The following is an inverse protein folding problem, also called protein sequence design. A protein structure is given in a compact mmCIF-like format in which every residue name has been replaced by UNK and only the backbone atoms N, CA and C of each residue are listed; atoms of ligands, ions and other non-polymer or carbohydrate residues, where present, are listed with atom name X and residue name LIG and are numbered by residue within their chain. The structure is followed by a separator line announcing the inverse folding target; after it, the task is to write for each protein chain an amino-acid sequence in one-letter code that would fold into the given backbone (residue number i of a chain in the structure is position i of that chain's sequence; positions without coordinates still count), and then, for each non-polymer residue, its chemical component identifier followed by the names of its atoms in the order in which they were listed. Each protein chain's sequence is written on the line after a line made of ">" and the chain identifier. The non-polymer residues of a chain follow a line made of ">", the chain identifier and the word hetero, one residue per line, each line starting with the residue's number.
data_IF_395672683696
#
_entry.id   IF_395672683696
#
_cell.length_a   1.000
_cell.length_b   1.000
_cell.length_c   1.000
_cell.angle_alpha   90.00
_cell.angle_beta   90.00
_cell.angle_gamma   90.00
#
_symmetry.space_group_name_H-M   'P 1'
#
loop_
_entity.id
_entity.type
_entity.pdbx_description
1 polymer ?
#
# COMPACT_ATOMS: atom_id res chain seq x y z
N UNK A 1 -3.13 -10.94 19.32
CA UNK A 1 -4.03 -10.16 19.75
C UNK A 1 -4.51 -9.63 18.73
N UNK A 2 -6.17 -10.55 18.53
CA UNK A 2 -6.50 -10.78 17.80
C UNK A 2 -7.31 -10.02 17.02
N UNK A 3 -6.75 -10.06 15.55
CA UNK A 3 -7.78 -9.36 14.10
C UNK A 3 -8.86 -10.06 13.58
N UNK A 4 -9.68 -11.14 14.41
CA UNK A 4 -10.13 -12.03 14.09
C UNK A 4 -11.69 -11.06 13.25
N UNK A 5 -12.40 -10.02 14.36
CA UNK A 5 -13.50 -9.70 13.99
C UNK A 5 -13.97 -8.68 12.85
N UNK A 6 -12.84 -7.95 12.64
CA UNK A 6 -12.66 -6.74 11.96
C UNK A 6 -12.26 -6.70 10.76
N UNK A 7 -11.01 -7.65 10.15
CA UNK A 7 -10.31 -7.64 8.89
C UNK A 7 -11.67 -8.37 8.02
N UNK A 8 -12.64 -8.56 7.79
CA UNK A 8 -14.10 -9.08 6.97
C UNK A 8 -14.44 -8.11 6.13
N UNK A 9 -14.26 -6.53 6.95
CA UNK A 9 -15.19 -5.30 6.42
C UNK A 9 -13.95 -4.50 5.65
N UNK A 10 -12.67 -5.10 5.82
CA UNK A 10 -11.68 -3.88 5.54
C UNK A 10 -11.44 -3.76 4.08
N UNK A 11 -11.52 -2.10 3.33
CA UNK A 11 -11.40 -1.65 2.15
C UNK A 11 -10.18 -1.88 1.30
N UNK A 12 -9.89 -1.92 0.20
CA UNK A 12 -8.78 -2.07 -0.83
C UNK A 12 -7.23 -1.18 -0.04
N UNK A 13 -7.79 -0.17 0.53
CA UNK A 13 -7.17 0.69 1.01
C UNK A 13 -6.41 0.31 2.66
N UNK A 14 -7.31 -0.35 3.45
CA UNK A 14 -7.51 -1.18 4.24
C UNK A 14 -6.23 -2.44 4.76
N UNK A 15 -7.07 -2.76 3.28
CA UNK A 15 -5.71 -4.12 3.03
C UNK A 15 -4.66 -3.87 2.73
N UNK A 16 -4.03 -2.98 2.01
CA UNK A 16 -2.92 -2.43 1.79
C UNK A 16 -2.31 -1.89 2.67
N UNK A 17 -2.62 -0.65 3.43
CA UNK A 17 -2.34 -0.72 4.98
C UNK A 17 -2.16 -1.77 6.42
N UNK A 18 -2.82 -2.91 6.07
CA UNK A 18 -2.27 -4.03 7.06
C UNK A 18 -1.29 -5.15 6.82
N UNK A 19 -0.93 -4.86 5.75
CA UNK A 19 0.39 -5.61 5.16
C UNK A 19 1.60 -4.89 5.68
N UNK A 20 0.96 -3.12 4.99
CA UNK A 20 2.10 -2.03 5.79
C UNK A 20 2.71 -2.19 6.57
N UNK A 21 1.83 -2.04 7.91
CA UNK A 21 1.91 -1.78 8.92
C UNK A 21 3.20 -2.94 10.06
N UNK A 22 2.90 -4.29 9.10
CA UNK A 22 3.50 -5.22 9.49
C UNK A 22 5.09 -5.13 8.86
N UNK A 23 5.39 -4.45 7.72
CA UNK A 23 6.77 -4.28 7.54
C UNK A 23 7.77 -3.71 8.54
N UNK A 24 8.47 -4.72 8.58
CA UNK A 24 9.75 -4.35 9.56
C UNK A 24 10.21 -2.68 9.44
N UNK A 25 10.57 -3.06 8.04
CA UNK A 25 11.36 -1.80 7.99
C UNK A 25 10.51 0.46 7.76
N UNK A 26 9.01 -0.08 7.46
CA UNK A 26 8.02 0.82 7.76
C UNK A 26 8.25 1.24 9.05
N UNK A 27 8.15 -0.02 10.36
CA UNK A 27 8.15 0.42 11.77
C UNK A 27 9.36 1.08 12.19
N UNK A 28 10.44 0.40 11.57
CA UNK A 28 11.91 1.31 12.09
C UNK A 28 11.88 2.52 11.43
N UNK A 29 11.37 2.78 10.35
CA UNK A 29 11.39 4.01 9.74
C UNK A 29 10.26 5.30 10.88
N UNK A 30 8.85 4.48 11.34
CA UNK A 30 8.31 4.98 12.04
C UNK A 30 8.74 5.28 13.34
N UNK A 31 9.01 4.68 14.25
CA UNK A 31 9.84 4.80 15.35
C UNK A 31 11.07 5.63 15.36
N UNK A 32 11.83 5.64 14.20
CA UNK A 32 12.86 6.99 14.04
C UNK A 32 12.26 8.67 13.95
N UNK A 33 11.16 8.44 12.99
CA UNK A 33 10.24 9.48 12.18
C UNK A 33 9.60 10.04 13.39
N UNK A 34 8.95 9.40 14.40
CA UNK A 34 7.97 10.16 15.53
C UNK A 34 8.75 10.21 16.66
N UNK A 35 10.08 9.57 16.70
CA UNK A 35 10.79 9.81 17.81
C UNK A 35 11.64 11.90 17.55
N UNK A 36 12.11 11.65 16.21
CA UNK A 36 12.17 13.22 15.65
C UNK A 36 11.28 14.36 15.95
N UNK A 37 10.30 13.50 15.55
CA UNK A 37 8.64 14.72 15.43
C UNK A 37 8.54 14.87 16.96
N UNK A 38 8.33 14.43 17.36
CA UNK A 38 8.48 14.72 18.85
C UNK A 38 9.31 15.81 19.55
N UNK A 39 10.67 15.24 19.58
CA UNK A 39 11.42 16.17 19.88
C UNK A 39 11.43 17.55 19.45
N UNK A 40 11.12 17.58 18.15
CA UNK A 40 10.76 19.15 17.24
C UNK A 40 9.83 19.73 17.67
N UNK A 41 8.76 18.77 18.59
CA UNK A 41 7.17 19.10 18.71
C UNK A 41 7.63 19.83 20.30
N UNK A 42 8.67 19.16 21.07
CA UNK A 42 9.22 19.89 22.37
C UNK A 42 9.43 21.61 22.37
N UNK A 43 10.81 21.20 21.36
CA UNK A 43 11.60 22.18 20.92
C UNK A 43 10.95 23.46 20.45
N UNK A 44 10.18 23.40 19.23
CA UNK A 44 9.02 24.64 18.72
C UNK A 44 7.92 24.45 19.42
N UNK A 45 6.98 23.81 19.54
CA UNK A 45 5.68 23.56 19.70
C UNK A 45 4.73 22.36 19.14
N UNK A 46 3.36 22.59 19.04
CA UNK A 46 2.96 21.75 18.47
C UNK A 46 1.78 22.89 17.69
N UNK A 47 1.14 22.45 16.48
CA UNK A 47 0.22 23.26 15.74
C UNK A 47 -0.64 23.63 16.90
N UNK A 48 -1.76 24.86 17.12
CA UNK A 48 -1.56 25.95 15.67
C UNK A 48 -0.09 26.85 16.62
N UNK A 49 0.07 26.32 17.68
CA UNK A 49 0.88 27.65 18.28
C UNK A 49 2.36 27.37 17.98
N UNK A 50 3.09 26.28 17.05
CA UNK A 50 4.37 26.09 16.39
C UNK A 50 5.07 27.18 16.03
N UNK A 51 6.39 27.28 16.93
CA UNK A 51 7.02 28.62 16.18
C UNK A 51 7.75 28.01 14.88
N UNK A 52 7.22 28.31 13.66
CA UNK A 52 7.40 27.72 12.46
C UNK A 52 8.73 28.35 11.19
N UNK A 53 8.99 29.69 12.16
CA UNK A 53 10.17 30.27 11.96
C UNK A 53 11.27 29.54 12.17
N UNK A 54 11.35 28.83 13.92
CA UNK A 54 12.40 28.08 13.82
C UNK A 54 12.51 26.81 13.40
N UNK A 55 11.36 26.30 13.59
CA UNK A 55 11.30 24.95 12.81
C UNK A 55 11.83 24.65 11.55
N UNK A 56 11.68 25.57 10.59
CA UNK A 56 12.23 25.58 9.26
C UNK A 56 13.76 25.57 9.24
N UNK A 57 14.47 26.31 10.38
CA UNK A 57 16.26 26.41 10.00
C UNK A 57 16.67 25.13 10.73
N UNK A 58 15.60 24.30 11.23
CA UNK A 58 16.24 23.09 12.08
C UNK A 58 16.38 22.01 10.96
N UNK A 59 17.48 21.18 11.16
CA UNK A 59 18.29 20.32 10.16
C UNK A 59 17.11 19.14 10.20
N UNK A 60 16.61 18.41 11.14
CA UNK A 60 15.78 17.70 11.60
C UNK A 60 14.69 17.69 11.33
N UNK A 61 14.24 18.67 10.66
CA UNK A 61 12.96 19.38 10.09
C UNK A 61 12.60 18.77 8.98
N UNK A 62 14.09 18.14 8.36
CA UNK A 62 13.55 17.67 6.64
C UNK A 62 14.42 16.31 6.25
N UNK A 63 13.95 15.66 5.72
CA UNK A 63 14.46 14.31 5.15
C UNK A 63 15.45 14.11 4.09
N UNK A 64 16.28 13.19 4.23
CA UNK A 64 16.03 11.79 4.46
C UNK A 64 16.21 11.83 5.55
N UNK A 65 15.45 10.49 6.62
CA UNK A 65 15.74 10.37 8.00
C UNK A 65 17.45 10.02 7.71
N UNK A 66 17.66 10.40 9.44
CA UNK A 66 19.24 10.50 9.24
C UNK A 66 19.98 8.85 9.29
N UNK A 67 21.10 8.58 8.90
CA UNK A 67 21.47 7.10 7.93
C UNK A 67 20.82 6.80 7.05
N UNK A 68 19.65 6.88 6.45
CA UNK A 68 19.64 6.88 4.84
C UNK A 68 20.04 7.68 4.23
N UNK A 69 20.79 7.28 3.25
CA UNK A 69 21.08 7.25 1.87
C UNK A 69 19.99 7.71 0.47
N UNK A 70 19.14 6.87 0.83
CA UNK A 70 17.71 6.87 -0.12
C UNK A 70 17.36 8.56 -0.81
N UNK A 71 18.06 8.54 -2.31
CA UNK A 71 17.92 9.86 -3.18
C UNK A 71 16.56 10.25 -2.91
N UNK A 72 16.26 11.75 -2.78
CA UNK A 72 14.83 12.70 -2.74
C UNK A 72 13.94 12.22 -4.10
N UNK A 73 14.71 10.90 -5.04
CA UNK A 73 13.82 10.88 -6.04
C UNK A 73 12.52 9.95 -6.25
N UNK A 74 11.35 10.19 -5.20
CA UNK A 74 10.43 9.73 -5.13
C UNK A 74 9.40 10.30 -6.11
N UNK A 75 9.52 10.20 -7.40
CA UNK A 75 8.89 11.18 -8.62
C UNK A 75 7.38 11.26 -8.09
N UNK A 76 6.95 12.27 -8.14
CA UNK A 76 5.41 12.99 -7.09
C UNK A 76 5.09 14.22 -7.03
N UNK A 77 3.95 14.56 -6.48
CA UNK A 77 3.87 16.01 -5.56
C UNK A 77 4.30 16.13 -4.37
N UNK A 78 5.57 16.91 -4.38
CA UNK A 78 6.03 17.11 -3.10
C UNK A 78 5.96 17.95 -2.67
N UNK A 79 5.73 18.57 -1.26
CA UNK A 79 5.97 19.80 -0.23
C UNK A 79 7.01 20.03 -0.13
N UNK A 80 7.79 20.66 -1.38
CA UNK A 80 9.31 21.18 -1.23
C UNK A 80 8.94 22.08 -0.04
N UNK A 81 9.74 22.13 0.79
CA UNK A 81 10.00 23.67 1.73
C UNK A 81 11.64 24.35 1.63
N UNK A 82 11.46 25.60 2.35
CA UNK A 82 12.45 26.57 1.66
C UNK A 82 13.86 25.70 1.55
N UNK A 83 14.25 26.01 0.17
CA UNK A 83 15.89 25.31 -0.10
C UNK A 83 15.88 24.44 -1.07
N UNK A 84 14.86 23.94 -1.40
CA UNK A 84 14.41 22.41 -2.16
C UNK A 84 14.08 21.29 -1.09
N UNK A 85 14.09 21.84 -0.03
CA UNK A 85 14.43 20.47 0.93
C UNK A 85 12.90 19.45 1.59
N UNK A 86 12.85 18.83 1.56
CA UNK A 86 11.85 18.20 1.16
C UNK A 86 11.09 17.48 3.26
N UNK A 87 10.36 18.24 3.60
CA UNK A 87 9.88 18.09 5.20
C UNK A 87 9.89 16.96 5.62
N UNK A 88 10.46 16.50 6.48
CA UNK A 88 10.68 15.28 7.29
C UNK A 88 9.23 14.24 7.05
N UNK A 89 7.94 14.71 7.32
CA UNK A 89 6.37 13.97 6.89
C UNK A 89 6.26 13.78 6.00
N UNK A 90 6.74 14.57 4.91
CA UNK A 90 6.28 14.73 3.43
C UNK A 90 7.24 13.58 2.71
N UNK A 91 8.52 13.58 3.39
CA UNK A 91 9.77 12.87 3.01
C UNK A 91 9.21 10.77 3.33
N UNK A 92 8.97 11.27 4.94
CA UNK A 92 8.07 10.02 4.92
C UNK A 92 7.12 9.27 4.28
N UNK A 93 5.85 10.18 4.42
CA UNK A 93 4.81 9.80 3.63
C UNK A 93 5.08 9.18 1.93
N UNK A 94 5.90 10.11 1.45
CA UNK A 94 6.00 9.67 -0.14
C UNK A 94 6.95 8.43 0.15
N UNK A 95 7.89 8.02 0.66
CA UNK A 95 9.24 6.72 0.83
C UNK A 95 7.74 5.45 1.26
N UNK A 96 6.66 5.68 2.09
CA UNK A 96 5.69 4.58 1.91
C UNK A 96 4.34 5.23 1.54
N UNK A 97 4.15 5.71 0.25
CA UNK A 97 3.20 5.67 -0.70
C UNK A 97 2.11 6.83 -0.23
N UNK A 98 2.24 7.53 0.93
CA UNK A 98 1.13 8.23 1.84
C UNK A 98 1.43 9.84 1.28
N UNK A 99 0.27 10.45 0.86
CA UNK A 99 -0.07 12.05 0.69
C UNK A 99 0.05 12.82 1.73
N UNK A 100 -0.33 12.13 3.11
CA UNK A 100 -0.57 12.30 4.76
C UNK A 100 0.44 12.21 5.12
N UNK A 101 0.62 12.10 6.35
CA UNK A 101 1.21 12.26 7.45
C UNK A 101 1.46 10.68 8.13
N UNK A 102 2.73 9.85 8.23
CA UNK A 102 2.53 8.67 8.00
C UNK A 102 1.61 8.08 9.05
N UNK A 103 1.17 7.14 9.10
CA UNK A 103 0.44 6.16 10.17
C UNK A 103 1.14 5.56 11.01
N UNK A 104 -0.06 5.45 12.52
CA UNK A 104 1.21 4.60 13.47
C UNK A 104 1.15 3.42 13.35
N UNK A 105 2.11 2.28 13.01
CA UNK A 105 2.24 0.83 12.63
C UNK A 105 0.95 0.16 14.27
N UNK A 106 1.40 0.55 14.96
CA UNK A 106 0.86 0.36 16.61
C UNK A 106 -0.86 0.28 16.82
N UNK A 107 -1.41 1.00 15.20
CA UNK A 107 -2.70 1.52 15.60
C UNK A 107 -3.67 0.39 15.71
N UNK A 108 -5.19 0.02 16.69
CA UNK A 108 -5.50 -0.97 16.86
C UNK A 108 -6.72 -0.58 16.25
N UNK A 109 -7.36 0.32 15.84
CA UNK A 109 -8.63 0.70 14.86
C UNK A 109 -7.84 0.68 13.46
N UNK A 110 -8.58 -0.20 12.57
CA UNK A 110 -8.81 0.72 10.97
C UNK A 110 -8.60 1.93 10.14
N UNK A 111 -7.36 1.90 9.49
CA UNK A 111 -7.73 3.94 9.84
C UNK A 111 -8.57 3.89 8.66
N UNK A 112 -8.93 5.28 8.86
CA UNK A 112 -10.24 5.56 8.09
C UNK A 112 -9.71 5.91 6.60
N UNK A 113 -10.62 5.42 5.60
CA UNK A 113 -10.55 6.04 4.46
C UNK A 113 -9.91 6.92 3.98
N UNK A 114 -10.00 8.18 4.34
CA UNK A 114 -9.56 10.07 4.24
C UNK A 114 -7.80 9.68 4.89
N UNK A 115 -7.66 9.42 6.09
CA UNK A 115 -6.51 9.03 6.68
C UNK A 115 -5.63 8.29 6.28
N UNK A 116 -5.66 6.97 5.01
CA UNK A 116 -5.27 6.36 4.26
C UNK A 116 -4.39 7.34 3.22
N UNK A 117 -5.28 7.87 2.71
CA UNK A 117 -5.01 9.31 1.67
C UNK A 117 -3.47 8.84 0.70
N UNK A 118 -3.55 7.36 0.18
CA UNK A 118 -2.71 7.02 -0.70
C UNK A 118 -2.25 7.80 -1.92
N UNK A 119 -0.96 7.83 -2.16
CA UNK A 119 -0.35 8.31 -3.96
C UNK A 119 -0.40 7.23 -4.61
N UNK A 120 -0.71 7.59 -6.03
CA UNK A 120 -1.13 6.67 -7.07
C UNK A 120 0.18 5.56 -6.80
N UNK A 121 0.09 4.42 -6.73
CA UNK A 121 1.21 3.61 -7.12
C UNK A 121 2.03 3.74 -8.01
N UNK A 122 3.61 3.81 -8.37
CA UNK A 122 4.16 4.28 -9.85
C UNK A 122 3.52 2.62 -10.38
N UNK A 123 3.68 3.19 -11.92
CA UNK A 123 3.13 2.09 -12.89
C UNK A 123 4.40 0.85 -12.56
N UNK A 124 4.12 0.09 -12.72
CA UNK A 124 4.90 -1.58 -12.20
C UNK A 124 5.66 -1.66 -13.67
N UNK A 125 6.90 -1.78 -13.87
CA UNK A 125 7.52 -2.61 -14.89
C UNK A 125 7.79 -4.04 -14.67
N UNK A 126 7.42 -4.41 -13.57
CA UNK A 126 7.21 -6.03 -13.08
C UNK A 126 6.12 -6.27 -14.18
N UNK A 127 6.07 -7.27 -15.00
CA UNK A 127 5.09 -8.28 -15.78
C UNK A 127 4.21 -8.53 -14.77
N UNK A 128 2.52 -8.76 -14.97
CA UNK A 128 1.67 -9.68 -13.93
C UNK A 128 2.02 -10.98 -14.09
N UNK A 129 1.79 -11.47 -13.35
CA UNK A 129 2.02 -13.03 -12.73
C UNK A 129 1.31 -13.98 -13.61
N UNK A 130 2.37 -14.23 -14.75
CA UNK A 130 1.89 -15.45 -15.51
C UNK A 130 0.73 -16.21 -15.90
N UNK A 131 0.37 -16.69 -14.42
CA UNK A 131 -1.08 -17.11 -14.62
C UNK A 131 -2.17 -16.32 -14.75
N UNK A 132 -2.60 -15.02 -14.46
CA UNK A 132 -3.29 -14.37 -14.28
C UNK A 132 -3.03 -13.11 -15.52
N UNK A 133 -2.07 -13.21 -16.84
CA UNK A 133 -1.63 -12.32 -17.75
C UNK A 133 -2.91 -12.98 -18.88
N UNK A 134 -3.69 -12.29 -19.44
CA UNK A 134 -4.42 -12.49 -20.90
C UNK A 134 -3.90 -11.10 -21.96
N UNK A 135 -3.28 -11.80 -22.79
CA UNK A 135 -2.73 -10.05 -23.78
C UNK A 135 -4.12 -10.47 -24.88
N UNK A 136 -4.75 -9.09 -25.14
CA UNK A 136 -5.81 -8.80 -26.10
C UNK A 136 -5.65 -7.79 -27.03
N UNK A 137 -5.49 -8.60 -28.17
CA UNK A 137 -4.92 -8.03 -29.77
C UNK A 137 -6.42 -7.14 -30.10
N UNK A 138 -6.48 -5.89 -30.29
CA UNK A 138 -7.60 -5.12 -31.17
C UNK A 138 -6.86 -4.02 -32.85
N UNK A 139 -7.56 -4.66 -33.37
CA UNK A 139 -7.54 -4.33 -35.05
C UNK A 139 -8.32 -2.74 -34.66
N UNK A 140 -7.68 -1.53 -35.08
CA UNK A 140 -7.45 -0.32 -34.88
C UNK A 140 -8.55 0.00 -36.73
N UNK A 141 -8.31 -0.99 -37.49
CA UNK A 141 -8.87 -0.41 -38.98
C UNK A 141 -10.51 -1.12 -38.92
N UNK A 142 -10.76 -1.73 -37.88
CA UNK A 142 -12.28 -2.40 -37.61
C UNK A 142 -12.87 -1.23 -36.46
N UNK A 143 -14.09 -1.55 -36.04
CA UNK A 143 -14.61 -1.12 -35.64
C UNK A 143 -14.98 -1.30 -33.92
N UNK A 144 -14.18 -0.78 -33.27
CA UNK A 144 -14.24 -1.59 -31.33
C UNK A 144 -14.94 -1.94 -31.09
N UNK A 145 -16.53 -1.40 -31.38
CA UNK A 145 -17.76 -2.10 -30.08
C UNK A 145 -17.83 -3.81 -30.30
N UNK A 146 -17.50 -4.59 -31.28
CA UNK A 146 -17.44 -6.09 -31.78
C UNK A 146 -16.15 -6.37 -30.62
N UNK A 147 -15.09 -5.72 -31.41
CA UNK A 147 -13.96 -6.02 -30.78
C UNK A 147 -13.99 -6.45 -29.38
N UNK A 148 -14.53 -4.93 -28.78
CA UNK A 148 -14.70 -5.30 -27.10
C UNK A 148 -15.65 -6.22 -26.29
N UNK A 149 -16.74 -6.62 -26.96
CA UNK A 149 -17.46 -7.48 -26.94
C UNK A 149 -16.85 -9.05 -26.94
N UNK A 150 -15.87 -8.92 -27.68
CA UNK A 150 -15.25 -10.29 -27.84
C UNK A 150 -13.71 -10.71 -27.17
N UNK A 151 -13.47 -9.77 -26.67
CA UNK A 151 -12.51 -9.22 -25.91
C UNK A 151 -13.02 -9.53 -24.24
N UNK A 152 -14.34 -8.99 -23.70
CA UNK A 152 -15.23 -9.32 -22.86
C UNK A 152 -15.57 -10.79 -22.42
N UNK A 153 -15.92 -11.23 -23.41
CA UNK A 153 -16.29 -12.84 -23.23
C UNK A 153 -14.79 -13.87 -23.39
N UNK A 154 -14.03 -13.49 -23.36
CA UNK A 154 -12.31 -14.17 -23.28
C UNK A 154 -12.09 -13.75 -21.96
N UNK A 155 -12.39 -12.90 -21.49
CA UNK A 155 -11.85 -12.42 -20.19
C UNK A 155 -13.20 -13.10 -19.26
N UNK A 156 -14.18 -13.27 -19.32
CA UNK A 156 -14.86 -14.32 -18.55
C UNK A 156 -14.65 -15.60 -18.85
N UNK A 157 -14.49 -16.29 -19.99
CA UNK A 157 -13.82 -17.52 -20.05
C UNK A 157 -13.01 -17.73 -19.24
N UNK A 158 -11.70 -16.86 -19.61
CA UNK A 158 -10.33 -17.03 -18.41
C UNK A 158 -10.35 -17.06 -17.00
N UNK A 159 -11.44 -16.09 -16.71
CA UNK A 159 -11.61 -15.83 -15.09
C UNK A 159 -12.23 -17.46 -15.13
N UNK A 160 -12.99 -18.07 -15.50
CA UNK A 160 -13.79 -19.03 -15.16
C UNK A 160 -13.17 -20.37 -14.88
N UNK A 161 -11.67 -20.29 -16.32
CA UNK A 161 -10.80 -21.47 -16.16
C UNK A 161 -9.69 -20.97 -15.10
N UNK A 162 -9.65 -20.28 -14.59
CA UNK A 162 -8.68 -19.89 -13.47
C UNK A 162 -9.35 -20.03 -12.16
N UNK A 163 -10.83 -20.21 -12.19
CA UNK A 163 -11.13 -20.58 -10.67
C UNK A 163 -11.67 -21.76 -10.78
N UNK A 164 -11.42 -22.65 -12.23
CA UNK A 164 -11.82 -23.98 -12.41
C UNK A 164 -10.48 -24.63 -11.35
N UNK A 165 -9.41 -23.97 -11.60
CA UNK A 165 -7.57 -24.66 -11.39
C UNK A 165 -7.21 -23.74 -9.86
N UNK A 166 -8.59 -23.72 -9.08
CA UNK A 166 -8.85 -23.34 -7.63
C UNK A 166 -7.87 -22.02 -7.16
N UNK A 167 -7.91 -21.19 -8.75
CA UNK A 167 -7.51 -19.61 -8.82
C UNK A 167 -8.26 -18.49 -8.32
N UNK A 168 -7.94 -17.61 -7.42
CA UNK A 168 -8.88 -16.36 -6.90
C UNK A 168 -9.20 -15.73 -7.71
N UNK A 169 -9.89 -15.86 -9.15
CA UNK A 169 -9.80 -15.06 -10.56
C UNK A 169 -11.09 -14.59 -10.62
N UNK A 170 -11.66 -13.27 -10.36
CA UNK A 170 -10.34 -12.09 -10.96
C UNK A 170 -9.68 -11.91 -9.10
N UNK A 171 -8.62 -11.04 -9.83
CA UNK A 171 -7.88 -10.71 -8.57
C UNK A 171 -8.98 -8.86 -7.89
N UNK A 172 -9.59 -9.69 -7.21
CA UNK A 172 -10.57 -8.91 -6.12
C UNK A 172 -9.99 -8.89 -4.79
N UNK A 173 -10.52 -7.70 -3.83
CA UNK A 173 -10.38 -7.74 -2.76
C UNK A 173 -11.15 -8.79 -1.73
N UNK A 174 -12.89 -9.08 -2.66
CA UNK A 174 -13.45 -10.04 -2.14
C UNK A 174 -12.98 -11.52 -2.11
N UNK A 175 -12.18 -12.41 -3.88
CA UNK A 175 -11.81 -12.96 -3.72
C UNK A 175 -10.63 -13.60 -3.03
N UNK A 176 -9.46 -12.44 -2.41
CA UNK A 176 -8.88 -12.49 -2.01
C UNK A 176 -8.45 -12.65 -0.26
N UNK A 177 -9.42 -12.36 0.16
CA UNK A 177 -9.66 -11.91 1.84
C UNK A 177 -9.18 -13.00 2.44
N UNK A 178 -10.00 -14.08 2.42
CA UNK A 178 -9.15 -15.58 2.68
C UNK A 178 -8.19 -15.64 2.97
N UNK A 179 -7.14 -15.73 1.77
CA UNK A 179 -5.80 -15.81 1.45
C UNK A 179 -4.76 -14.59 2.10
N UNK A 180 -5.71 -12.98 2.34
CA UNK A 180 -4.66 -12.39 2.95
C UNK A 180 -5.06 -12.33 4.41
N UNK A 181 -6.06 -12.79 4.93
CA UNK A 181 -6.36 -13.18 6.09
C UNK A 181 -5.15 -14.05 6.59
N UNK A 182 -5.22 -15.36 5.76
CA UNK A 182 -4.21 -16.13 6.62
C UNK A 182 -2.97 -15.64 6.39
N UNK A 183 -2.42 -14.72 5.40
CA UNK A 183 -1.24 -13.87 5.07
C UNK A 183 -0.51 -13.25 6.42
N UNK A 184 -1.72 -12.64 6.93
CA UNK A 184 -1.47 -11.27 7.60
C UNK A 184 -1.52 -12.12 8.98
N UNK A 185 -2.34 -13.47 9.56
CA UNK A 185 -2.32 -14.29 10.47
C UNK A 185 -0.53 -14.68 10.90
N UNK A 186 -0.29 -15.61 9.38
CA UNK A 186 1.22 -16.15 9.52
C UNK A 186 2.34 -15.13 10.30
N UNK A 187 2.30 -13.54 9.31
CA UNK A 187 3.17 -12.13 9.78
C UNK A 187 2.69 -12.30 11.15
N UNK A 188 1.92 -11.97 11.88
CA UNK A 188 1.92 -11.87 13.34
C UNK A 188 1.99 -12.88 14.13
N UNK A 189 2.78 -14.12 13.51
CA UNK A 189 3.44 -15.14 14.40
C UNK A 189 2.98 -16.19 14.45
N UNK A 190 1.91 -16.31 13.39
CA UNK A 190 0.70 -17.70 13.41
C UNK A 190 1.95 -18.85 13.15
N UNK A 191 1.48 -20.06 13.67
CA UNK A 191 1.84 -21.45 13.89
C UNK A 191 2.37 -21.81 12.35
N UNK A 192 3.24 -22.24 11.88
CA UNK A 192 3.73 -22.79 10.48
C UNK A 192 2.85 -24.31 10.33
N UNK A 193 2.54 -24.26 9.99
CA UNK A 193 1.75 -26.39 10.16
C UNK A 193 2.68 -26.86 8.67
N UNK A 194 2.87 -26.43 7.75
CA UNK A 194 3.07 -27.35 6.66
C UNK A 194 4.32 -25.94 5.69
N UNK A 195 4.33 -27.02 4.64
CA UNK A 195 5.26 -26.00 3.35
C UNK A 195 5.02 -25.13 2.45
N UNK A 196 3.27 -25.16 2.58
CA UNK A 196 2.35 -24.28 1.80
C UNK A 196 1.99 -22.76 2.66
N UNK A 197 2.35 -23.15 3.94
CA UNK A 197 2.31 -21.93 5.14
C UNK A 197 3.61 -21.13 4.86
N UNK A 198 4.43 -22.25 5.01
CA UNK A 198 6.11 -21.54 5.32
C UNK A 198 5.98 -20.39 3.35
N UNK A 199 5.38 -21.02 2.31
CA UNK A 199 5.68 -20.40 0.54
C UNK A 199 4.57 -19.10 0.96
N UNK A 200 3.43 -19.13 1.82
CA UNK A 200 2.40 -18.24 1.74
C UNK A 200 2.93 -17.33 2.95
N UNK A 201 3.52 -17.52 4.05
CA UNK A 201 4.52 -16.72 5.09
C UNK A 201 5.34 -15.71 4.16
N UNK A 202 6.30 -16.62 3.36
CA UNK A 202 7.45 -15.45 2.10
C UNK A 202 6.61 -14.51 1.28
N UNK A 203 5.37 -14.70 0.68
CA UNK A 203 4.80 -14.37 -0.14
C UNK A 203 4.22 -12.87 0.72
N UNK A 204 3.88 -13.47 1.85
CA UNK A 204 2.72 -12.18 3.25
C UNK A 204 4.29 -11.26 3.15
N UNK A 205 5.22 -11.81 3.21
CA UNK A 205 6.38 -11.22 3.37
C UNK A 205 6.41 -9.90 1.90
N UNK A 206 6.98 -10.55 1.41
CA UNK A 206 6.78 -10.09 -0.21
C UNK A 206 5.82 -8.76 -0.53
N UNK A 207 4.25 -8.94 0.31
CA UNK A 207 3.22 -8.44 0.21
C UNK A 207 3.69 -6.96 1.04
N UNK A 208 4.11 -7.41 2.34
CA UNK A 208 4.98 -6.34 3.23
C UNK A 208 5.74 -4.89 2.74
N UNK A 209 6.86 -6.15 1.69
CA UNK A 209 8.03 -5.37 0.99
C UNK A 209 7.95 -4.75 -0.28
N UNK A 210 6.15 -4.24 -0.35
CA UNK A 210 6.21 -3.02 -1.52
C UNK A 210 4.91 -4.23 -2.38
N UNK A 211 4.99 -5.09 -2.33
CA UNK A 211 3.54 -5.65 -2.91
C UNK A 211 2.41 -5.08 -2.21
N UNK A 212 1.90 -4.72 -1.40
CA UNK A 212 0.78 -4.01 -0.83
C UNK A 212 0.18 -3.15 -1.93
N UNK A 213 1.41 -1.98 -2.51
CA UNK A 213 0.61 -1.23 -3.71
C UNK A 213 -0.04 -1.92 -4.72
N UNK A 214 0.21 -3.32 -5.28
CA UNK A 214 -0.56 -3.97 -5.96
C UNK A 214 -2.01 -4.08 -5.75
N UNK A 215 -2.22 -4.14 -4.45
CA UNK A 215 -3.78 -3.98 -3.75
C UNK A 215 -4.31 -2.79 -4.17
N UNK A 216 -3.16 -1.54 -4.12
CA UNK A 216 -3.77 -0.38 -4.48
C UNK A 216 -4.97 0.04 -5.83
N UNK A 217 -3.78 -0.89 -6.52
CA UNK A 217 -4.30 -1.00 -8.51
C UNK A 217 -5.64 -2.05 -8.51
N UNK A 218 -6.17 -2.31 -7.58
CA UNK A 218 -7.46 -2.96 -7.56
C UNK A 218 -8.54 -1.84 -7.74
N UNK A 219 -9.16 -2.56 -8.81
CA UNK A 219 -10.80 -1.58 -8.71
C UNK A 219 -11.27 -1.45 -7.42
N UNK A 220 -11.64 0.13 -6.67
CA UNK A 220 -12.20 -0.36 -5.89
C UNK A 220 -13.50 -1.19 -6.28
N UNK A 221 -13.99 -1.66 -4.62
CA UNK A 221 -15.51 -2.53 -5.18
C UNK A 221 -16.23 -1.38 -5.33
N UNK A 222 -17.29 -0.93 -6.42
CA UNK A 222 -18.22 -0.16 -6.40
C UNK A 222 -19.06 -0.30 -5.70
N UNK A 223 -19.59 0.42 -4.72
CA UNK A 223 -20.43 0.38 -4.16
C UNK A 223 -21.62 0.07 -5.32
N UNK A 224 -22.21 -0.84 -4.55
CA UNK A 224 -23.41 -1.01 -6.26
C UNK A 224 -23.95 0.55 -6.44
N UNK A 225 -24.46 1.39 -7.28
CA UNK A 225 -25.69 1.89 -7.89
C UNK A 225 -26.36 1.17 -7.76
N UNK A 226 -27.65 0.18 -6.87
CA UNK A 226 -28.94 0.26 -6.78
C UNK A 226 -29.97 1.31 -6.70
#
# INVERSE_FOLDING_TARGET
>A
MTCDADCASLTRDQWAWAFLRRNPDYQADYRRFITLWHALAADYGAPPNRDFSRWKHDPRAYGPLPGDNVPNHVNGEHCVGENDRILLECWMGAKWGFYKFPLDPARSTPAEPDELAWRPPPLSDVPPDTAYRLDISFDLSLPLPLQLEAAKFRLISRATELRRNGLAAPMTVANQRERWLRMLRLLDGGEILNEEDAALLLEAEAMANGGYRNILRLAESSAGTK
#
